data_IF_888139722611
#
_entry.id   IF_888139722611
#
_cell.length_a   1.000
_cell.length_b   1.000
_cell.length_c   1.000
_cell.angle_alpha   90.00
_cell.angle_beta   90.00
_cell.angle_gamma   90.00
#
_symmetry.space_group_name_H-M   'P 1'
#
loop_
_entity.id
_entity.type
_entity.pdbx_description
1 polymer ?
#
# COMPACT_ATOMS: atom_id res chain seq x y z
N UNK A 1 14.25 -3.59 6.34
CA UNK A 1 13.63 -3.85 8.08
C UNK A 1 12.97 -4.96 8.51
N UNK A 2 12.09 -5.38 8.17
CA UNK A 2 10.76 -6.38 8.68
C UNK A 2 11.78 -7.58 7.80
N UNK A 3 12.23 -8.37 8.68
CA UNK A 3 12.93 -9.78 8.92
C UNK A 3 12.04 -10.69 8.73
N UNK A 4 11.08 -10.82 9.90
CA UNK A 4 9.44 -12.03 9.93
C UNK A 4 8.70 -11.31 10.81
N UNK A 5 7.93 -12.35 11.16
CA UNK A 5 6.95 -11.95 12.40
C UNK A 5 7.59 -11.84 13.59
N UNK A 6 7.37 -10.69 14.29
CA UNK A 6 7.72 -9.99 15.37
C UNK A 6 9.73 -9.88 15.47
N UNK A 7 10.30 -9.96 14.45
CA UNK A 7 11.31 -9.98 14.10
C UNK A 7 12.23 -8.60 12.49
N UNK A 8 12.97 -7.88 13.00
CA UNK A 8 13.49 -6.64 12.54
C UNK A 8 15.07 -7.06 11.82
N UNK A 9 15.22 -6.03 11.14
CA UNK A 9 16.92 -5.89 11.05
C UNK A 9 17.63 -5.13 12.01
N UNK A 10 17.03 -4.60 13.49
CA UNK A 10 17.40 -4.40 14.52
C UNK A 10 18.45 -5.28 15.43
N UNK A 11 19.60 -5.01 15.23
CA UNK A 11 20.77 -5.84 16.67
C UNK A 11 20.19 -5.58 18.02
N UNK A 12 21.31 -6.50 18.67
CA UNK A 12 20.78 -6.61 19.77
C UNK A 12 21.08 -5.21 21.21
N UNK A 13 21.97 -4.89 20.31
CA UNK A 13 22.68 -3.48 21.34
C UNK A 13 22.36 -2.14 20.29
N UNK A 14 21.08 -2.59 19.19
CA UNK A 14 20.65 -0.85 18.68
C UNK A 14 19.54 -0.74 19.25
N UNK A 15 19.27 0.38 19.32
CA UNK A 15 17.70 0.90 19.35
C UNK A 15 17.39 2.35 18.28
N UNK A 16 16.02 1.85 17.88
CA UNK A 16 15.23 2.72 17.03
C UNK A 16 15.22 4.21 17.51
N UNK A 17 15.80 5.03 17.09
CA UNK A 17 15.53 6.75 17.77
C UNK A 17 15.10 7.68 16.79
N UNK A 18 14.96 6.90 15.32
CA UNK A 18 14.16 8.27 14.66
C UNK A 18 13.66 7.45 13.21
N UNK A 19 12.65 7.96 12.68
CA UNK A 19 11.90 7.84 11.55
C UNK A 19 12.20 8.87 10.29
N UNK A 20 12.90 8.89 9.39
CA UNK A 20 13.23 9.72 8.57
C UNK A 20 12.64 9.39 7.21
N UNK A 21 11.13 10.35 7.23
CA UNK A 21 10.20 10.32 5.71
C UNK A 21 10.60 11.47 5.01
N UNK A 22 10.78 11.62 3.96
CA UNK A 22 10.99 12.42 2.57
C UNK A 22 9.80 13.08 3.00
N UNK A 23 9.55 14.63 2.86
CA UNK A 23 8.38 15.27 2.81
C UNK A 23 7.87 14.82 1.33
N UNK A 24 6.12 15.13 1.38
CA UNK A 24 5.76 15.07 0.01
C UNK A 24 6.07 15.94 -1.24
N UNK A 25 6.16 15.70 -2.35
CA UNK A 25 6.23 16.35 -3.58
C UNK A 25 4.96 17.29 -3.75
N UNK A 26 5.28 18.47 -4.45
CA UNK A 26 3.98 19.26 -4.73
C UNK A 26 2.70 18.63 -5.43
N UNK A 27 2.83 17.62 -6.18
CA UNK A 27 1.58 16.94 -7.08
C UNK A 27 1.64 15.73 -6.45
N UNK A 28 1.48 15.86 -5.06
CA UNK A 28 1.05 14.02 -4.34
C UNK A 28 0.39 13.73 -3.13
N UNK A 29 -0.20 12.39 -3.08
CA UNK A 29 -1.31 12.03 -2.45
C UNK A 29 -1.03 11.15 -2.01
N UNK A 30 -1.74 10.65 -0.88
CA UNK A 30 -1.44 9.67 -0.31
C UNK A 30 -2.74 9.17 0.35
N UNK A 31 -3.03 8.21 0.93
CA UNK A 31 -4.36 7.09 1.28
C UNK A 31 -3.97 5.84 1.36
N UNK A 32 -4.33 5.73 3.30
CA UNK A 32 -4.74 4.46 4.00
C UNK A 32 -5.92 3.75 4.13
N UNK A 33 -6.39 2.74 3.56
CA UNK A 33 -7.66 2.33 4.04
C UNK A 33 -7.24 1.37 4.42
N UNK A 34 -8.09 0.87 5.67
CA UNK A 34 -8.06 -0.30 6.60
C UNK A 34 -9.40 -1.34 6.64
N UNK A 35 -9.46 -2.04 6.91
CA UNK A 35 -10.69 -2.91 6.67
C UNK A 35 -10.37 -3.31 8.34
N UNK A 36 -10.98 -3.28 9.03
CA UNK A 36 -10.80 -3.77 10.67
C UNK A 36 -12.56 -4.16 11.14
N UNK A 37 -12.35 -5.33 11.71
CA UNK A 37 -13.85 -5.87 12.48
C UNK A 37 -14.84 -5.00 13.26
N UNK A 38 -13.69 -4.25 14.29
CA UNK A 38 -14.27 -3.39 14.95
C UNK A 38 -13.48 -1.82 14.84
N UNK A 39 -13.49 -1.02 15.77
CA UNK A 39 -12.77 -0.17 15.77
C UNK A 39 -11.61 -0.33 17.14
N UNK A 40 -10.17 -0.25 16.77
CA UNK A 40 -9.17 -0.75 17.63
C UNK A 40 -8.36 -2.25 16.91
N UNK A 41 -9.17 -2.79 16.57
CA UNK A 41 -8.93 -4.38 16.03
C UNK A 41 -7.65 -4.14 15.08
N UNK A 42 -6.79 -4.88 14.78
CA UNK A 42 -5.76 -5.31 13.63
C UNK A 42 -6.37 -5.51 12.31
N UNK A 43 -5.79 -4.75 11.40
CA UNK A 43 -6.69 -5.01 10.03
C UNK A 43 -6.94 -6.34 9.19
N UNK A 44 -8.02 -6.36 8.92
CA UNK A 44 -7.81 -7.49 8.39
C UNK A 44 -7.06 -8.04 6.98
N UNK A 45 -7.41 -6.69 6.29
CA UNK A 45 -6.14 -6.37 5.22
C UNK A 45 -6.41 -5.22 5.18
N UNK A 46 -5.18 -4.14 5.41
CA UNK A 46 -5.21 -2.58 4.85
C UNK A 46 -3.70 -2.33 3.75
N UNK A 47 -3.86 -1.00 3.18
CA UNK A 47 -3.55 -0.53 1.66
C UNK A 47 -2.97 0.73 2.52
N UNK A 48 -1.70 0.84 2.21
CA UNK A 48 -1.16 1.76 2.25
C UNK A 48 -1.08 2.67 0.93
N UNK A 49 -0.66 3.61 0.27
CA UNK A 49 -0.63 4.29 -1.04
C UNK A 49 0.30 5.54 -1.22
N UNK A 50 0.74 5.88 -1.13
CA UNK A 50 1.62 7.53 -1.76
C UNK A 50 2.00 7.37 -3.24
N UNK A 51 1.60 8.54 -3.92
CA UNK A 51 1.57 8.75 -5.35
C UNK A 51 2.28 10.24 -5.74
N UNK A 52 2.80 10.36 -6.41
CA UNK A 52 3.13 12.04 -7.15
C UNK A 52 3.09 11.71 -8.77
N UNK A 53 2.48 12.87 -8.94
CA UNK A 53 2.27 13.01 -10.71
C UNK A 53 3.19 13.97 -10.94
N UNK A 54 3.67 13.84 -12.26
CA UNK A 54 4.50 14.54 -12.92
C UNK A 54 3.57 15.65 -13.81
N UNK A 55 4.62 16.82 -14.40
CA UNK A 55 3.37 17.59 -14.89
C UNK A 55 2.66 17.77 -16.32
N UNK A 56 2.80 16.39 -17.01
CA UNK A 56 1.99 16.12 -17.90
C UNK A 56 0.99 14.93 -16.69
N UNK A 57 1.08 14.55 -16.11
CA UNK A 57 -0.18 13.93 -14.78
C UNK A 57 0.35 12.68 -15.29
N UNK A 58 1.49 12.52 -15.67
CA UNK A 58 1.85 10.51 -15.26
C UNK A 58 2.35 10.27 -13.26
N UNK A 59 2.54 9.15 -13.44
CA UNK A 59 3.22 8.86 -12.42
C UNK A 59 4.25 8.61 -12.03
N UNK A 60 4.81 9.93 -11.68
CA UNK A 60 6.62 9.97 -11.27
C UNK A 60 7.14 8.64 -10.19
N UNK A 61 6.18 8.35 -8.93
CA UNK A 61 5.94 7.83 -8.07
C UNK A 61 4.94 7.66 -7.20
N UNK A 62 5.44 5.66 -7.04
CA UNK A 62 4.42 5.25 -6.55
C UNK A 62 4.94 4.40 -5.70
N UNK A 63 4.23 4.84 -4.50
CA UNK A 63 4.58 3.80 -2.59
C UNK A 63 3.46 2.67 -2.69
N UNK A 64 3.56 1.66 -2.47
CA UNK A 64 2.14 0.66 -2.10
C UNK A 64 2.67 -0.17 -1.12
N UNK A 65 1.69 -0.04 0.29
CA UNK A 65 2.27 -1.16 1.32
C UNK A 65 0.89 -1.78 1.49
N UNK A 66 0.94 -3.08 1.36
CA UNK A 66 0.12 -3.71 1.98
C UNK A 66 0.26 -4.54 3.65
N UNK A 67 -0.74 -4.23 4.55
CA UNK A 67 -0.64 -4.77 5.86
C UNK A 67 -1.53 -6.01 6.35
N UNK A 68 -0.86 -6.72 6.70
CA UNK A 68 -1.21 -8.14 7.65
C UNK A 68 -1.71 -9.21 6.66
N UNK A 69 -0.84 -8.95 5.04
CA UNK A 69 -1.36 -9.93 4.25
C UNK A 69 -0.28 -10.45 4.28
N UNK A 70 0.65 -11.18 5.15
CA UNK A 70 2.07 -11.40 4.74
C UNK A 70 2.58 -12.09 5.94
N UNK A 71 3.63 -12.82 5.62
CA UNK A 71 4.75 -12.70 7.58
C UNK A 71 4.82 -11.31 7.98
N UNK A 72 5.11 -10.59 6.87
CA UNK A 72 5.92 -8.95 7.29
C UNK A 72 5.14 -8.25 6.45
N UNK A 73 4.98 -7.15 6.84
CA UNK A 73 4.60 -5.70 5.55
C UNK A 73 5.17 -5.77 4.22
N UNK A 74 4.26 -5.81 2.99
CA UNK A 74 4.63 -6.31 1.84
C UNK A 74 5.07 -5.08 1.16
N UNK A 75 5.82 -4.35 -0.07
CA UNK A 75 6.14 -3.77 -0.51
C UNK A 75 5.48 -4.05 -1.89
N UNK A 76 4.02 -3.65 -2.70
CA UNK A 76 4.05 -4.46 -3.65
C UNK A 76 4.54 -3.37 -5.06
N UNK A 77 5.79 -3.68 -5.49
CA UNK A 77 6.91 -3.44 -6.12
C UNK A 77 6.16 -3.53 -7.76
N UNK A 78 6.00 -4.72 -7.67
CA UNK A 78 4.55 -5.00 -9.18
C UNK A 78 4.12 -3.96 -9.58
N UNK A 79 3.03 -3.65 -8.35
CA UNK A 79 1.92 -2.13 -8.68
C UNK A 79 2.50 -1.33 -9.25
N UNK A 80 3.50 -1.10 -8.06
CA UNK A 80 4.47 0.28 -8.33
C UNK A 80 4.77 0.52 -9.66
N UNK A 81 5.31 -0.44 -10.39
CA UNK A 81 6.49 -0.13 -11.74
C UNK A 81 5.10 -0.26 -12.70
N UNK A 82 3.93 -1.08 -12.51
CA UNK A 82 2.45 -1.05 -13.35
C UNK A 82 2.20 0.27 -13.69
N UNK A 83 2.59 1.49 -12.48
CA UNK A 83 1.97 2.82 -12.44
C UNK A 83 2.98 4.29 -13.07
N UNK A 84 4.33 3.49 -12.67
CA UNK A 84 5.36 4.45 -13.26
C UNK A 84 5.30 5.07 -14.77
N UNK A 85 5.58 6.20 -14.22
CA UNK A 85 5.59 6.69 -16.31
C UNK A 85 4.12 6.82 -17.35
N UNK A 86 3.19 6.27 -16.29
CA UNK A 86 1.53 6.17 -17.04
C UNK A 86 0.99 6.88 -16.23
N UNK A 87 -0.31 7.60 -16.91
CA UNK A 87 -1.53 8.16 -16.33
C UNK A 87 -2.04 7.14 -15.45
N UNK A 88 -2.37 7.67 -13.90
CA UNK A 88 -3.32 6.48 -13.02
C UNK A 88 -4.93 6.43 -13.49
N UNK A 89 -5.10 5.64 -15.03
CA UNK A 89 -6.47 6.06 -15.36
C UNK A 89 -7.44 4.13 -14.63
N UNK A 90 -8.22 4.39 -15.30
CA UNK A 90 -8.98 3.03 -14.34
C UNK A 90 -8.24 2.04 -14.59
N UNK A 91 -7.68 1.56 -15.99
CA UNK A 91 -7.40 0.30 -16.43
C UNK A 91 -5.76 0.21 -16.04
N UNK A 92 -4.53 1.11 -15.39
CA UNK A 92 -4.01 1.11 -14.68
C UNK A 92 -4.01 0.89 -13.18
N UNK A 93 -4.74 1.46 -12.73
CA UNK A 93 -5.27 0.96 -11.48
C UNK A 93 -5.53 -0.18 -11.26
N UNK A 94 -6.49 -0.73 -12.16
CA UNK A 94 -7.17 -1.90 -11.61
C UNK A 94 -6.02 -3.07 -12.49
N UNK A 95 -4.90 -2.68 -13.31
CA UNK A 95 -3.27 -3.45 -13.22
C UNK A 95 -2.74 -3.38 -11.93
N UNK A 96 -2.82 -2.51 -11.34
CA UNK A 96 -1.75 -2.04 -10.30
C UNK A 96 -2.43 -3.20 -8.86
N UNK A 97 -3.82 -2.49 -9.10
CA UNK A 97 -4.72 -3.74 -7.96
C UNK A 97 -4.30 -4.82 -7.95
N UNK A 98 -4.75 -5.83 -9.42
CA UNK A 98 -3.94 -7.36 -8.97
C UNK A 98 -2.83 -7.50 -9.04
N UNK A 99 -1.85 -7.04 -9.31
CA UNK A 99 -0.49 -6.81 -8.50
C UNK A 99 -0.36 -7.11 -7.81
N UNK A 100 -1.17 -6.17 -6.78
CA UNK A 100 -0.96 -5.72 -5.61
C UNK A 100 -1.48 -7.35 -4.46
N UNK A 101 -2.69 -7.69 -5.06
CA UNK A 101 -3.65 -9.03 -4.84
C UNK A 101 -2.37 -9.85 -4.99
N UNK A 102 -1.67 -10.02 -6.18
CA UNK A 102 -1.02 -11.63 -6.77
C UNK A 102 0.13 -11.26 -5.72
N UNK A 103 1.18 -10.17 -5.38
CA UNK A 103 1.64 -10.24 -4.23
C UNK A 103 1.34 -10.60 -2.79
N UNK A 104 0.53 -10.35 -2.59
CA UNK A 104 0.09 -10.87 -0.52
C UNK A 104 0.38 -12.29 -0.81
N UNK A 105 0.64 -12.68 0.55
CA UNK A 105 0.80 -14.09 0.93
C UNK A 105 -0.29 -14.11 2.58
N UNK A 106 -1.70 -14.20 2.50
CA UNK A 106 -2.12 -14.07 3.83
C UNK A 106 -2.25 -15.67 4.10
N UNK A 107 -2.55 -15.75 5.50
CA UNK A 107 -3.28 -17.00 5.98
C UNK A 107 -4.75 -16.68 6.55
N UNK A 108 -5.07 -17.91 6.52
CA UNK A 108 -6.51 -17.63 7.14
C UNK A 108 -6.92 -17.88 8.77
N UNK A 109 -7.77 -17.00 8.53
CA UNK A 109 -7.78 -16.55 10.26
C UNK A 109 -9.00 -16.12 10.88
N UNK A 110 -9.86 -16.23 12.28
CA UNK A 110 -11.23 -15.35 12.39
C UNK A 110 -11.09 -13.96 12.01
N UNK A 111 -10.56 -13.63 10.77
CA UNK A 111 -10.43 -12.53 10.01
C UNK A 111 -10.71 -12.78 8.60
N UNK A 112 -11.18 -13.85 8.13
CA UNK A 112 -11.46 -14.30 7.04
C UNK A 112 -10.52 -15.63 6.38
N UNK A 113 -10.84 -16.01 5.28
CA UNK A 113 -10.04 -16.54 4.65
C UNK A 113 -8.53 -15.87 3.78
N UNK A 114 -8.05 -16.90 3.54
CA UNK A 114 -6.57 -16.41 2.70
C UNK A 114 -7.28 -15.58 1.41
N UNK A 115 -7.81 -16.12 0.77
CA UNK A 115 -8.81 -15.59 -0.44
C UNK A 115 -9.54 -14.51 -0.42
N UNK A 116 -10.15 -14.61 0.48
CA UNK A 116 -11.27 -13.12 1.04
C UNK A 116 -9.94 -12.09 1.13
N UNK A 117 -8.88 -12.29 2.25
CA UNK A 117 -7.82 -11.23 2.40
C UNK A 117 -7.52 -10.92 0.81
N UNK A 118 -6.69 -11.16 0.52
CA UNK A 118 -6.19 -11.72 -1.32
C UNK A 118 -7.22 -10.37 -1.89
N UNK A 119 -8.62 -10.49 -2.27
CA UNK A 119 -9.75 -9.73 -2.94
C UNK A 119 -9.67 -8.79 -2.38
N UNK A 120 -9.95 -8.47 -0.46
CA UNK A 120 -9.56 -7.50 0.02
C UNK A 120 -8.82 -6.54 -0.35
N UNK A 121 -7.43 -7.11 -0.50
CA UNK A 121 -6.12 -6.27 -1.66
C UNK A 121 -6.22 -5.52 -2.18
N UNK A 122 -6.62 -6.10 -3.44
CA UNK A 122 -7.53 -5.63 -4.23
C UNK A 122 -8.03 -4.87 -4.42
N UNK A 123 -9.47 -4.52 -4.13
CA UNK A 123 -10.33 -3.62 -3.63
C UNK A 123 -9.70 -2.15 -2.91
N UNK A 124 -8.84 -2.32 -1.80
CA UNK A 124 -8.17 -2.03 -1.34
C UNK A 124 -7.79 -1.29 -1.84
N UNK A 125 -6.79 -1.81 -2.69
CA UNK A 125 -5.44 -1.15 -3.33
C UNK A 125 -6.03 -0.08 -4.75
N UNK A 126 -7.29 -0.37 -5.26
CA UNK A 126 -7.76 0.43 -6.49
C UNK A 126 -8.87 1.79 -5.78
N UNK A 127 -9.12 1.35 -4.52
CA UNK A 127 -9.75 2.79 -3.52
C UNK A 127 -8.72 3.38 -3.61
N UNK A 128 -7.95 3.28 -2.93
CA UNK A 128 -6.39 3.81 -1.96
C UNK A 128 -5.66 4.66 -3.67
N UNK A 129 -5.76 4.22 -4.79
CA UNK A 129 -4.75 4.87 -5.66
C UNK A 129 -6.19 6.00 -6.47
N UNK A 130 -7.34 5.54 -6.50
CA UNK A 130 -8.36 6.93 -6.66
C UNK A 130 -8.18 7.60 -5.68
N UNK A 131 -8.09 7.58 -4.38
CA UNK A 131 -7.94 8.36 -3.06
C UNK A 131 -6.80 9.54 -3.33
N UNK A 132 -5.53 8.64 -3.75
CA UNK A 132 -4.10 9.32 -3.48
C UNK A 132 -4.38 10.12 -4.93
N UNK A 133 -5.10 9.43 -5.98
CA UNK A 133 -4.98 10.70 -7.26
C UNK A 133 -5.76 11.83 -7.08
N UNK A 134 -6.78 11.63 -6.55
CA UNK A 134 -7.64 12.99 -6.19
C UNK A 134 -7.17 14.26 -5.49
N UNK A 135 -5.92 13.46 -4.12
CA UNK A 135 -5.62 14.26 -3.42
C UNK A 135 -4.31 14.95 -4.28
N UNK A 136 -3.39 14.11 -5.02
CA UNK A 136 -2.30 14.49 -5.81
C UNK A 136 -3.07 15.51 -6.75
N UNK A 137 -3.75 15.70 -7.47
CA UNK A 137 -4.52 16.65 -8.54
C UNK A 137 -4.95 17.55 -7.57
N UNK A 138 -5.42 17.80 -6.24
CA UNK A 138 -5.67 18.98 -5.13
C UNK A 138 -6.89 18.97 -4.64
N UNK A 139 -7.38 17.77 -4.94
CA UNK A 139 -8.78 17.19 -4.14
C UNK A 139 -8.39 17.12 -2.53
N UNK A 140 -9.43 17.11 -1.88
CA UNK A 140 -9.32 16.88 -0.74
C UNK A 140 -9.71 15.56 -0.30
#
# INVERSE_FOLDING_TARGET
FFTGPFATDLKADEILVEIRVPGPGRRSGGAYLKLERKVGDFATAAVAVQLELGADGSCERAGIGLTNVGETPIKATAAEAALKGKRPDEATIKRAAELAAAAARPSADLRGSAEYKKDLVRVLTARALRKALERAAGGR
#
